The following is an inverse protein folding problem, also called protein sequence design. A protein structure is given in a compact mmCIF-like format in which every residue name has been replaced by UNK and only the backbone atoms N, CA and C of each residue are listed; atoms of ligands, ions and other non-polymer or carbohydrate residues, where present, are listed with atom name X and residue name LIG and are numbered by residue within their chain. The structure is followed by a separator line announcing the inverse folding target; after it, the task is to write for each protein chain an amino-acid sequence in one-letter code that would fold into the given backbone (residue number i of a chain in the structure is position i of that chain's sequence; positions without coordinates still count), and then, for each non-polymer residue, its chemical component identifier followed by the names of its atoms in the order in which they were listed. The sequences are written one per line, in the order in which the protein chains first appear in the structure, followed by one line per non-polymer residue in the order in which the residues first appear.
data_IF_581768148319
#
_entry.id   IF_581768148319
#
_cell.length_a   1.000
_cell.length_b   1.000
_cell.length_c   1.000
_cell.angle_alpha   90.00
_cell.angle_beta   90.00
_cell.angle_gamma   90.00
#
_symmetry.space_group_name_H-M   'P 1'
#
loop_
_entity.id
_entity.type
_entity.pdbx_description
1 polymer ?
#
# COMPACT_ATOMS: atom_id res chain seq x y z
N UNK A 1 41.68 27.24 4.12
CA UNK A 1 40.45 26.87 4.34
C UNK A 1 39.32 27.88 4.17
N UNK A 2 37.81 27.22 3.31
CA UNK A 2 37.26 28.08 2.58
C UNK A 2 35.68 28.01 3.63
N UNK A 3 35.70 28.67 4.37
CA UNK A 3 34.24 28.41 4.94
C UNK A 3 32.88 28.21 4.21
N UNK A 4 32.72 26.78 3.89
CA UNK A 4 31.59 27.08 3.45
C UNK A 4 30.38 27.42 4.28
N UNK A 5 29.45 28.40 3.66
CA UNK A 5 28.10 29.13 4.32
C UNK A 5 27.13 27.65 4.42
N UNK A 6 27.04 27.78 5.53
CA UNK A 6 25.50 27.02 5.91
C UNK A 6 24.77 27.68 5.75
N UNK A 7 23.72 27.98 4.25
CA UNK A 7 22.64 28.35 3.81
C UNK A 7 21.43 27.68 4.35
N UNK A 8 21.26 28.77 5.72
CA UNK A 8 19.73 27.85 6.06
C UNK A 8 18.71 28.04 5.32
N UNK A 9 18.47 26.38 5.05
CA UNK A 9 17.36 26.74 4.06
C UNK A 9 15.72 27.17 4.34
N UNK A 10 15.39 28.21 4.13
CA UNK A 10 14.27 28.32 4.95
C UNK A 10 13.17 27.17 5.34
N UNK A 11 12.79 27.29 7.01
CA UNK A 11 11.81 26.57 7.37
C UNK A 11 10.76 26.34 6.43
N UNK A 12 10.44 24.76 5.45
CA UNK A 12 9.39 25.25 4.72
C UNK A 12 8.04 24.62 5.69
N UNK A 13 7.41 25.17 6.10
CA UNK A 13 6.25 25.10 6.72
C UNK A 13 5.23 24.18 5.91
N UNK A 14 4.39 23.44 6.31
CA UNK A 14 3.20 22.69 5.61
C UNK A 14 2.05 23.94 5.63
N UNK A 15 1.62 23.84 4.39
CA UNK A 15 0.27 24.88 4.16
C UNK A 15 -0.89 24.96 5.21
N UNK A 16 -1.30 26.06 5.55
CA UNK A 16 -1.79 26.55 6.55
C UNK A 16 -3.39 25.47 6.27
N UNK A 17 -3.62 25.19 5.50
CA UNK A 17 -4.78 24.32 5.30
C UNK A 17 -4.78 23.15 5.79
N UNK A 18 -3.28 22.21 5.49
CA UNK A 18 -3.42 20.87 5.95
C UNK A 18 -3.47 20.84 7.69
N UNK A 19 -3.19 22.04 8.39
CA UNK A 19 -4.21 21.94 9.93
C UNK A 19 -5.32 22.89 10.39
N UNK A 20 -5.74 22.87 8.79
CA UNK A 20 -7.62 22.60 9.01
C UNK A 20 -8.10 21.73 8.66
N UNK A 21 -9.21 20.96 9.11
CA UNK A 21 -10.26 20.01 8.85
C UNK A 21 -10.80 20.21 7.94
N UNK A 22 -10.60 19.75 6.45
CA UNK A 22 -11.10 20.49 5.34
C UNK A 22 -12.84 19.99 5.07
N UNK A 23 -13.30 21.05 5.19
CA UNK A 23 -14.81 20.93 4.69
C UNK A 23 -15.20 20.78 3.25
N UNK A 24 -15.37 19.56 3.40
CA UNK A 24 -15.67 18.26 2.33
C UNK A 24 -16.45 17.66 2.52
N UNK A 25 -17.90 17.42 1.51
CA UNK A 25 -18.54 16.19 1.85
C UNK A 25 -17.49 14.58 1.52
N UNK A 26 -17.68 13.82 2.77
CA UNK A 26 -17.10 12.96 2.46
C UNK A 26 -17.46 11.81 2.64
N UNK A 27 -18.81 11.63 1.96
CA UNK A 27 -19.25 10.84 1.26
C UNK A 27 -18.94 10.55 -0.08
N UNK A 28 -18.21 11.58 -0.56
CA UNK A 28 -17.49 10.71 -1.97
C UNK A 28 -16.40 9.94 -1.54
N UNK A 29 -15.71 9.96 -0.68
CA UNK A 29 -14.54 8.94 0.18
C UNK A 29 -15.47 7.39 -0.31
N UNK A 30 -16.79 7.64 -0.01
CA UNK A 30 -16.92 6.07 -0.25
C UNK A 30 -17.78 5.93 -1.74
N UNK A 31 -17.44 6.42 -2.69
CA UNK A 31 -17.68 6.18 -4.18
C UNK A 31 -16.67 5.96 -4.36
N UNK A 32 -16.35 4.92 -5.40
CA UNK A 32 -15.14 4.19 -6.10
C UNK A 32 -15.20 5.19 -7.22
N UNK A 33 -13.75 5.40 -7.91
CA UNK A 33 -13.88 6.36 -9.22
C UNK A 33 -14.44 5.92 -10.18
N UNK A 34 -13.88 4.53 -10.07
CA UNK A 34 -14.54 3.61 -11.22
C UNK A 34 -15.88 3.57 -11.58
N UNK A 35 -16.89 3.91 -10.27
CA UNK A 35 -18.50 3.94 -10.31
C UNK A 35 -18.91 5.39 -10.00
N UNK A 36 -18.26 6.07 -10.13
CA UNK A 36 -18.38 7.33 -10.13
C UNK A 36 -19.01 8.53 -11.81
N UNK A 37 -20.22 8.28 -11.24
CA UNK A 37 -21.39 8.75 -12.21
C UNK A 37 -20.90 9.90 -12.27
N UNK A 38 -20.86 11.02 -13.35
CA UNK A 38 -20.62 12.77 -13.23
C UNK A 38 -21.63 13.42 -12.58
N UNK A 39 -21.19 13.68 -11.21
CA UNK A 39 -22.13 14.78 -10.47
C UNK A 39 -21.17 15.95 -10.39
N UNK A 40 -21.22 16.64 -11.48
CA UNK A 40 -20.93 17.97 -11.05
C UNK A 40 -20.92 18.68 -9.87
N UNK A 41 -19.68 18.88 -9.47
CA UNK A 41 -19.85 20.21 -8.13
C UNK A 41 -20.14 21.48 -8.59
N UNK A 42 -21.40 21.32 -8.27
CA UNK A 42 -21.71 22.78 -8.70
C UNK A 42 -20.80 23.79 -8.06
N UNK A 43 -20.44 24.68 -8.95
CA UNK A 43 -20.31 26.01 -9.35
C UNK A 43 -19.18 26.42 -10.18
N UNK A 44 -19.59 26.80 -11.29
CA UNK A 44 -19.07 27.22 -12.58
C UNK A 44 -17.53 28.20 -12.72
N UNK A 45 -16.70 28.21 -11.91
CA UNK A 45 -15.88 29.47 -11.93
C UNK A 45 -14.37 28.85 -11.00
N UNK A 46 -13.84 27.57 -11.22
CA UNK A 46 -13.01 27.23 -10.86
C UNK A 46 -11.91 26.08 -11.32
N UNK A 47 -10.73 26.45 -11.87
CA UNK A 47 -9.76 25.57 -12.23
C UNK A 47 -9.30 24.37 -11.53
N UNK A 48 -9.63 23.41 -11.73
CA UNK A 48 -9.10 22.12 -11.20
C UNK A 48 -10.01 21.27 -10.58
N UNK A 49 -10.62 20.73 -11.70
CA UNK A 49 -11.81 19.47 -11.54
C UNK A 49 -11.03 18.35 -11.53
N UNK A 50 -11.10 17.00 -10.72
CA UNK A 50 -10.66 15.83 -10.86
C UNK A 50 -11.33 15.49 -12.02
N UNK A 51 -11.03 15.24 -13.27
CA UNK A 51 -11.60 14.74 -14.36
C UNK A 51 -11.87 13.16 -14.33
N UNK A 52 -13.00 12.98 -13.89
CA UNK A 52 -13.84 11.64 -14.26
C UNK A 52 -13.72 11.42 -15.78
N UNK A 53 -13.93 9.78 -16.18
CA UNK A 53 -13.89 9.37 -17.16
C UNK A 53 -15.22 10.30 -18.19
N UNK A 54 -15.21 11.68 -18.89
CA UNK A 54 -16.04 11.24 -19.77
C UNK A 54 -16.97 10.46 -20.83
N UNK A 55 -18.00 10.12 -20.19
CA UNK A 55 -18.61 9.51 -21.04
C UNK A 55 -19.85 8.22 -20.46
N UNK A 56 -21.22 8.17 -20.33
CA UNK A 56 -22.16 7.07 -20.55
C UNK A 56 -21.57 6.30 -18.77
N UNK A 57 -22.68 5.84 -18.48
CA UNK A 57 -23.14 4.99 -17.71
C UNK A 57 -22.63 3.91 -17.85
N UNK A 58 -21.11 3.55 -17.87
CA UNK A 58 -20.42 2.56 -18.10
C UNK A 58 -20.80 1.64 -16.76
N UNK A 59 -20.63 0.22 -16.98
CA UNK A 59 -20.63 -0.72 -15.50
C UNK A 59 -19.03 -0.91 -15.07
N UNK A 60 -19.23 -0.66 -13.91
CA UNK A 60 -18.28 -0.38 -13.09
C UNK A 60 -16.25 -1.48 -13.69
N UNK A 61 -17.02 -3.07 -14.44
CA UNK A 61 -16.28 -3.78 -14.92
C UNK A 61 -15.05 -2.84 -16.67
N UNK A 62 -16.26 -2.30 -17.12
CA UNK A 62 -15.73 -1.27 -17.99
C UNK A 62 -14.81 0.37 -18.17
N UNK A 63 -15.23 0.43 -16.61
CA UNK A 63 -14.42 1.52 -16.24
C UNK A 63 -13.57 1.42 -15.76
N UNK A 64 -13.13 0.22 -14.81
CA UNK A 64 -12.41 -0.46 -14.87
C UNK A 64 -10.83 -0.50 -15.51
N UNK A 65 -11.49 -1.36 -16.89
CA UNK A 65 -10.95 -1.55 -18.03
C UNK A 65 -10.21 -0.18 -18.94
N UNK A 66 -11.39 0.66 -18.44
CA UNK A 66 -10.98 2.27 -19.03
C UNK A 66 -10.26 2.93 -18.23
N UNK A 67 -9.58 2.41 -17.01
CA UNK A 67 -8.59 3.06 -16.25
C UNK A 67 -7.56 2.00 -16.73
N UNK A 68 -7.21 0.89 -16.30
CA UNK A 68 -6.51 0.08 -16.54
C UNK A 68 -5.36 0.30 -18.04
N UNK A 69 -6.14 0.53 -19.53
CA UNK A 69 -5.79 0.79 -20.22
C UNK A 69 -5.15 2.44 -20.45
N UNK A 70 -5.38 3.14 -19.93
CA UNK A 70 -4.58 3.99 -19.21
C UNK A 70 -2.64 4.55 -19.10
N UNK A 71 -2.47 2.73 -18.47
CA UNK A 71 -1.37 2.72 -18.10
C UNK A 71 -0.87 1.57 -18.60
N UNK A 72 0.24 1.81 -19.59
CA UNK A 72 0.70 0.20 -20.37
C UNK A 72 1.04 -0.80 -18.99
N UNK A 73 1.70 -0.53 -18.01
CA UNK A 73 2.32 -1.22 -17.15
C UNK A 73 0.92 -1.86 -16.14
N UNK A 74 -0.03 -1.17 -15.63
CA UNK A 74 -1.19 -1.19 -15.24
C UNK A 74 -1.96 -2.75 -16.21
N UNK A 75 -2.04 -2.07 -17.39
CA UNK A 75 -2.92 -2.94 -18.53
C UNK A 75 -2.39 -4.37 -18.42
N UNK A 76 -0.99 -4.00 -18.57
CA UNK A 76 -0.15 -5.37 -18.99
C UNK A 76 -0.10 -6.43 -17.63
N UNK A 77 0.06 -5.84 -16.08
CA UNK A 77 0.00 -6.39 -15.33
C UNK A 77 -1.65 -7.25 -14.87
N UNK A 78 -2.08 -6.26 -15.51
CA UNK A 78 -3.79 -6.83 -14.39
C UNK A 78 -4.16 -8.14 -15.93
N UNK A 79 -3.52 -7.80 -16.94
CA UNK A 79 -4.28 -8.58 -18.33
C UNK A 79 -5.51 -8.42 -18.39
N UNK A 80 -6.61 -9.41 -19.07
CA UNK A 80 -7.93 -9.54 -19.49
C UNK A 80 -8.39 -9.68 -17.75
N UNK A 81 -8.80 -8.86 -16.85
CA UNK A 81 -9.41 -9.34 -15.89
C UNK A 81 -11.27 -8.90 -16.07
N UNK A 82 -11.82 -9.53 -15.05
CA UNK A 82 -13.64 -9.11 -15.06
C UNK A 82 -13.49 -9.04 -13.64
N UNK A 83 -14.05 -7.82 -12.82
CA UNK A 83 -14.23 -7.14 -11.84
C UNK A 83 -15.62 -8.51 -11.08
N UNK A 84 -15.94 -8.65 -11.85
CA UNK A 84 -16.66 -9.49 -11.53
C UNK A 84 -16.50 -11.43 -10.56
N UNK A 85 -15.61 -11.19 -11.46
CA UNK A 85 -14.76 -12.53 -10.80
C UNK A 85 -14.01 -12.66 -9.30
N UNK A 86 -13.65 -11.16 -9.07
CA UNK A 86 -13.23 -10.65 -7.76
C UNK A 86 -14.35 -10.33 -6.51
N UNK A 87 -15.64 -9.98 -7.12
CA UNK A 87 -17.00 -9.57 -6.56
C UNK A 87 -17.55 -10.79 -6.22
N UNK A 88 -17.61 -11.80 -6.80
CA UNK A 88 -18.34 -13.44 -6.64
C UNK A 88 -17.31 -14.42 -6.11
N UNK A 89 -15.62 -13.81 -6.02
CA UNK A 89 -14.54 -14.78 -5.52
C UNK A 89 -14.39 -16.06 -6.70
N UNK A 90 -13.73 -15.88 -6.51
CA UNK A 90 -12.60 -17.48 -7.34
C UNK A 90 -11.37 -18.34 -6.58
N UNK A 91 -11.58 -19.25 -6.73
CA UNK A 91 -10.19 -20.31 -6.43
C UNK A 91 -8.95 -19.34 -6.22
N UNK A 92 -8.84 -18.89 -7.33
CA UNK A 92 -7.18 -18.31 -7.18
C UNK A 92 -7.20 -16.41 -6.20
N UNK A 93 -8.13 -15.62 -6.13
CA UNK A 93 -8.47 -14.75 -5.11
C UNK A 93 -9.43 -15.27 -3.84
N UNK A 94 -9.39 -16.07 -3.68
CA UNK A 94 -9.92 -16.72 -2.12
C UNK A 94 -9.08 -17.16 -1.29
N UNK A 95 -7.97 -18.13 -1.64
CA UNK A 95 -6.94 -19.19 -1.04
C UNK A 95 -5.94 -18.01 -0.91
N UNK A 96 -5.12 -17.42 -0.86
CA UNK A 96 -4.21 -16.76 -0.41
C UNK A 96 -4.48 -15.25 0.36
N UNK A 97 -3.85 -14.96 1.31
CA UNK A 97 -3.88 -14.08 2.12
C UNK A 97 -3.02 -13.18 1.86
N UNK A 98 -2.87 -11.89 1.31
CA UNK A 98 -2.08 -10.73 0.72
C UNK A 98 -2.10 -9.51 1.39
N UNK A 99 -3.20 -9.38 2.21
CA UNK A 99 -3.59 -8.04 3.03
C UNK A 99 -3.73 -8.29 4.24
N UNK A 100 -3.07 -7.11 4.93
CA UNK A 100 -4.19 -5.92 6.43
C UNK A 100 -4.56 -4.96 6.33
N UNK A 101 -5.49 -4.86 7.15
CA UNK A 101 -6.30 -3.77 7.06
C UNK A 101 -6.60 -2.86 8.68
N UNK A 102 -6.13 -1.67 8.77
CA UNK A 102 -6.67 -1.38 10.01
C UNK A 102 -7.09 0.07 9.57
N UNK A 103 -8.50 -0.04 10.46
CA UNK A 103 -9.14 1.09 10.49
C UNK A 103 -9.88 1.91 11.65
N UNK A 104 -9.19 3.17 11.52
CA UNK A 104 -9.28 3.67 13.00
C UNK A 104 -10.30 5.14 13.02
N UNK A 105 -10.50 5.98 13.74
CA UNK A 105 -11.17 6.71 14.11
C UNK A 105 -10.76 7.91 15.17
N UNK A 106 -9.96 8.81 15.11
CA UNK A 106 -9.57 9.97 16.24
C UNK A 106 -9.90 10.31 17.43
N UNK A 107 -11.52 9.90 17.53
CA UNK A 107 -12.85 10.22 18.01
C UNK A 107 -11.81 10.55 19.74
N UNK A 108 -11.52 11.99 19.68
CA UNK A 108 -11.27 12.40 20.95
C UNK A 108 -10.29 11.21 22.36
N UNK A 109 -11.17 11.60 23.31
CA UNK A 109 -10.78 11.45 24.67
C UNK A 109 -11.00 9.73 24.68
N UNK A 110 -11.54 8.64 23.86
CA UNK A 110 -11.48 7.32 24.31
C UNK A 110 -10.45 6.62 24.27
N UNK A 111 -10.31 5.61 24.99
CA UNK A 111 -9.29 4.57 25.24
C UNK A 111 -8.95 3.98 23.82
N UNK A 112 -7.66 3.62 23.45
CA UNK A 112 -7.30 3.52 22.12
C UNK A 112 -7.64 1.92 22.09
N UNK A 113 -8.08 0.85 22.54
CA UNK A 113 -8.98 0.25 22.07
C UNK A 113 -10.84 0.40 21.27
N UNK A 114 -10.61 1.57 21.63
CA UNK A 114 -11.92 2.10 21.21
C UNK A 114 -12.73 2.63 20.49
N UNK A 115 -10.73 2.63 19.77
CA UNK A 115 -10.37 3.52 18.58
C UNK A 115 -10.52 2.58 17.25
N UNK A 116 -10.70 2.31 17.00
CA UNK A 116 -11.17 0.67 16.17
C UNK A 116 -12.09 0.74 15.16
N UNK A 117 -12.82 1.30 14.53
CA UNK A 117 -13.56 1.51 13.78
C UNK A 117 -14.12 0.23 13.44
N UNK A 118 -13.64 -0.43 13.25
CA UNK A 118 -13.83 -2.12 12.96
C UNK A 118 -13.31 -2.78 13.12
N UNK A 119 -13.39 -3.99 13.60
CA UNK A 119 -13.48 -5.47 14.38
C UNK A 119 -12.26 -5.86 13.28
N UNK A 120 -11.06 -5.90 14.11
CA UNK A 120 -9.95 -6.49 13.31
C UNK A 120 -10.17 -8.37 12.87
N UNK A 121 -10.60 -8.67 10.98
CA UNK A 121 -10.38 -9.85 10.85
C UNK A 121 -9.90 -10.70 10.26
N UNK A 122 -8.35 -10.37 10.98
CA UNK A 122 -7.23 -10.88 9.91
C UNK A 122 -6.70 -10.72 9.06
N UNK A 123 -5.81 -11.72 8.44
CA UNK A 123 -5.26 -11.11 7.02
C UNK A 123 -6.42 -11.49 6.38
N UNK A 124 -5.97 -10.51 4.88
CA UNK A 124 -7.54 -10.70 3.91
C UNK A 124 -6.63 -11.60 2.90
N UNK A 125 -7.74 -12.46 1.99
CA UNK A 125 -7.35 -12.40 0.60
C UNK A 125 -8.01 -11.08 -0.38
N UNK A 126 -7.62 -11.37 -1.32
CA UNK A 126 -8.19 -10.16 -2.76
C UNK A 126 -9.37 -9.81 -2.87
N UNK A 127 -10.09 -11.42 -2.49
CA UNK A 127 -11.76 -11.13 -2.15
C UNK A 127 -11.60 -10.47 -1.01
N UNK A 128 -11.27 -11.03 0.18
CA UNK A 128 -11.78 -10.31 1.21
C UNK A 128 -11.60 -9.01 1.51
N UNK A 129 -9.97 -8.63 0.92
CA UNK A 129 -9.68 -7.10 0.87
C UNK A 129 -10.77 -6.03 0.13
N UNK A 130 -11.28 -6.65 -0.93
CA UNK A 130 -12.29 -6.14 -1.92
C UNK A 130 -13.29 -5.78 -1.55
N UNK A 131 -13.76 -6.54 -0.43
CA UNK A 131 -15.14 -6.68 0.30
C UNK A 131 -15.47 -5.78 1.75
N UNK A 132 -13.81 -5.56 2.04
CA UNK A 132 -13.64 -4.54 3.57
C UNK A 132 -13.91 -3.00 2.92
N UNK A 133 -12.53 -3.08 1.83
CA UNK A 133 -12.64 -1.67 0.86
C UNK A 133 -13.91 -1.20 0.50
N UNK A 134 -15.17 -2.35 -0.06
CA UNK A 134 -16.29 -1.71 -0.55
C UNK A 134 -16.94 -0.74 0.60
N UNK A 135 -16.69 -1.41 1.63
CA UNK A 135 -17.75 -0.96 2.97
C UNK A 135 -17.40 0.43 2.98
N UNK A 136 -18.40 1.33 3.58
CA UNK A 136 -18.91 3.11 3.58
C UNK A 136 -17.14 3.40 4.55
N UNK A 137 -16.22 4.05 4.31
CA UNK A 137 -15.40 4.69 4.58
C UNK A 137 -15.83 5.38 5.96
N UNK A 138 -16.80 6.51 5.23
CA UNK A 138 -17.58 7.71 6.43
C UNK A 138 -19.00 8.02 5.99
N UNK A 139 -19.52 7.38 7.39
CA UNK A 139 -21.18 7.95 7.71
C UNK A 139 -21.53 9.04 6.49
N UNK A 140 -23.25 8.50 5.64
CA UNK A 140 -23.68 9.85 5.20
C UNK A 140 -24.92 9.52 5.74
N UNK A 141 -25.23 10.68 6.52
CA UNK A 141 -26.50 10.89 7.19
C UNK A 141 -27.46 11.35 6.21
N UNK A 142 -28.20 10.30 6.06
CA UNK A 142 -29.66 9.56 5.42
C UNK A 142 -30.43 10.45 6.56
N UNK A 143 -30.80 11.66 5.74
CA UNK A 143 -32.19 12.31 6.06
C UNK A 143 -33.36 11.65 6.08
N UNK A 144 -33.39 10.68 6.82
CA UNK A 144 -35.12 9.87 6.78
C UNK A 144 -34.79 8.36 7.55
N UNK A 145 -33.12 8.26 8.15
CA UNK A 145 -33.45 7.00 9.12
C UNK A 145 -34.13 6.84 10.24
N UNK A 146 -35.05 7.22 10.95
CA UNK A 146 -35.01 7.46 12.30
C UNK A 146 -34.79 6.18 13.18
N UNK A 147 -34.27 5.18 12.91
CA UNK A 147 -34.00 3.87 13.89
C UNK A 147 -32.66 3.39 13.25
N UNK A 148 -31.46 4.15 13.77
CA UNK A 148 -30.38 3.41 14.45
C UNK A 148 -30.46 2.48 14.79
N UNK A 149 -29.78 1.65 13.52
CA UNK A 149 -29.85 0.20 14.03
C UNK A 149 -28.21 -0.15 15.13
N UNK A 150 -28.17 -1.60 15.67
CA UNK A 150 -27.12 -1.59 16.45
C UNK A 150 -25.98 -1.80 15.69
N UNK A 151 -25.79 -1.87 14.64
CA UNK A 151 -24.36 -2.66 13.59
C UNK A 151 -24.21 -0.61 13.11
N UNK A 152 -24.95 -0.13 12.65
CA UNK A 152 -25.11 1.34 12.40
C UNK A 152 -24.33 2.22 13.49
N UNK A 153 -24.19 1.92 15.03
CA UNK A 153 -23.69 2.80 16.08
C UNK A 153 -22.32 2.50 15.75
N UNK A 154 -21.99 1.10 15.42
CA UNK A 154 -20.46 0.47 15.50
C UNK A 154 -19.59 1.23 14.09
N UNK A 155 -20.84 1.61 13.24
CA UNK A 155 -19.55 2.13 11.62
C UNK A 155 -19.01 3.68 12.45
N UNK A 156 -18.10 3.90 12.90
CA UNK A 156 -17.59 5.27 12.89
C UNK A 156 -16.62 5.43 11.72
N UNK A 157 -16.79 6.98 11.62
CA UNK A 157 -16.14 7.82 10.16
C UNK A 157 -14.86 6.92 10.56
N UNK A 158 -14.06 6.47 9.37
CA UNK A 158 -12.68 5.98 9.37
C UNK A 158 -11.51 6.84 8.53
N UNK A 159 -11.02 7.57 10.07
CA UNK A 159 -10.12 8.76 9.24
C UNK A 159 -9.38 8.66 9.00
N UNK A 160 -8.64 7.23 9.58
CA UNK A 160 -7.31 6.83 9.21
C UNK A 160 -7.34 5.25 8.81
N UNK A 161 -6.99 5.07 7.51
CA UNK A 161 -6.84 3.55 6.83
C UNK A 161 -5.55 3.47 6.88
N UNK A 162 -5.29 2.07 7.47
CA UNK A 162 -4.09 1.39 6.95
C UNK A 162 -4.07 -0.13 6.40
N UNK A 163 -3.39 -0.15 5.19
CA UNK A 163 -3.25 -1.12 3.93
C UNK A 163 -2.27 -1.58 4.01
N UNK A 164 -1.76 -2.88 4.34
CA UNK A 164 -0.20 -3.67 4.35
C UNK A 164 -0.97 -4.79 2.57
N UNK A 165 -0.06 -4.51 1.92
CA UNK A 165 -0.10 -5.78 0.95
C UNK A 165 0.89 -6.32 0.79
N UNK A 166 1.03 -7.54 0.80
CA UNK A 166 2.33 -8.20 0.89
C UNK A 166 2.89 -9.08 -0.74
N UNK A 167 2.92 -8.73 -1.76
CA UNK A 167 3.58 -9.80 -2.65
C UNK A 167 2.35 -9.25 -3.65
N UNK A 168 1.72 -8.30 -3.88
CA UNK A 168 0.40 -7.42 -4.76
C UNK A 168 0.57 -8.60 -5.98
N UNK A 169 -0.36 -9.14 -6.42
CA UNK A 169 -0.62 -9.72 -7.68
C UNK A 169 -1.76 -8.78 -8.16
N UNK A 170 -2.13 -9.05 -9.71
CA UNK A 170 -2.81 -8.78 -10.36
C UNK A 170 -4.50 -8.34 -9.67
N UNK A 171 -4.96 -9.83 -8.87
CA UNK A 171 -6.18 -9.43 -8.04
C UNK A 171 -6.09 -8.02 -6.68
N UNK A 172 -4.99 -8.00 -6.15
CA UNK A 172 -4.28 -7.00 -5.16
C UNK A 172 -4.42 -5.80 -5.66
N UNK A 173 -4.10 -5.66 -6.90
CA UNK A 173 -4.27 -4.37 -7.56
C UNK A 173 -5.26 -4.11 -7.69
N UNK A 174 -6.25 -4.57 -8.66
CA UNK A 174 -7.46 -4.66 -9.13
C UNK A 174 -8.31 -4.24 -8.08
N UNK A 175 -8.22 -4.90 -6.99
CA UNK A 175 -9.02 -4.68 -5.45
C UNK A 175 -8.57 -3.36 -4.99
N UNK A 176 -7.73 -2.88 -4.94
CA UNK A 176 -6.86 -1.22 -4.93
C UNK A 176 -8.15 -0.15 -5.71
N UNK A 177 -7.51 -0.70 -7.22
CA UNK A 177 -8.02 0.52 -8.02
C UNK A 177 -9.50 0.41 -7.99
N UNK A 178 -10.24 -0.56 -7.78
CA UNK A 178 -11.68 -0.72 -7.93
C UNK A 178 -12.26 -0.09 -6.89
N UNK A 179 -11.44 0.11 -6.18
CA UNK A 179 -12.44 0.49 -4.61
C UNK A 179 -11.70 1.81 -4.02
N UNK A 180 -10.88 2.23 -4.43
CA UNK A 180 -10.32 3.92 -4.48
C UNK A 180 -11.34 4.80 -5.00
N UNK A 181 -11.41 5.95 -3.73
CA UNK A 181 -12.01 7.21 -4.15
C UNK A 181 -10.98 8.31 -5.37
N UNK A 182 -11.91 9.31 -5.76
CA UNK A 182 -11.85 10.57 -6.89
C UNK A 182 -10.53 10.62 -6.06
N UNK A 183 -10.29 10.89 -4.78
CA UNK A 183 -9.15 11.76 -4.31
C UNK A 183 -7.90 11.08 -4.15
N UNK A 184 -7.87 9.12 -4.07
CA UNK A 184 -6.82 8.50 -4.05
C UNK A 184 -6.37 8.00 -5.22
N UNK A 185 -7.07 8.18 -6.28
CA UNK A 185 -6.94 6.76 -7.31
C UNK A 185 -5.84 7.30 -7.84
N UNK A 186 -5.46 8.70 -8.23
CA UNK A 186 -4.56 9.22 -9.13
C UNK A 186 -2.92 8.44 -8.00
N UNK A 187 -3.07 9.09 -7.39
CA UNK A 187 -1.66 9.04 -6.53
C UNK A 187 -1.85 7.47 -6.08
N UNK A 188 -2.35 6.40 -5.91
CA UNK A 188 -2.58 5.02 -5.89
C UNK A 188 -1.87 4.36 -6.53
N UNK A 189 -2.66 5.19 -8.04
CA UNK A 189 -2.24 4.59 -9.46
C UNK A 189 -0.69 4.38 -9.48
N UNK A 190 -0.34 5.71 -9.79
CA UNK A 190 1.02 5.96 -9.57
C UNK A 190 2.22 5.18 -8.57
N UNK A 191 1.47 4.90 -7.06
CA UNK A 191 2.47 4.35 -6.51
C UNK A 191 2.48 2.47 -6.86
N UNK A 192 0.74 2.06 -7.48
CA UNK A 192 1.33 0.74 -8.01
C UNK A 192 2.44 0.79 -9.10
N UNK A 193 2.14 1.88 -10.06
CA UNK A 193 3.49 1.67 -11.29
C UNK A 193 4.38 2.02 -10.96
N UNK A 194 4.96 2.10 -9.76
CA UNK A 194 6.24 2.42 -9.29
C UNK A 194 6.65 1.44 -8.49
N UNK A 195 5.58 0.73 -8.22
CA UNK A 195 5.90 -0.87 -7.38
C UNK A 195 6.29 -1.49 -8.53
N UNK A 196 5.33 -1.71 -9.53
CA UNK A 196 5.69 -2.64 -10.76
C UNK A 196 6.97 -2.19 -12.18
N UNK A 197 7.28 -1.28 -11.77
CA UNK A 197 7.93 -0.66 -12.69
C UNK A 197 9.79 -0.98 -11.60
N UNK A 198 9.47 -1.45 -10.70
CA UNK A 198 11.00 -1.70 -9.90
C UNK A 198 11.62 -0.35 -9.80
N UNK A 199 10.80 1.06 -9.52
CA UNK A 199 11.56 2.08 -9.54
C UNK A 199 11.45 2.81 -7.74
N UNK A 200 13.00 3.12 -7.60
CA UNK A 200 13.50 3.67 -6.16
C UNK A 200 12.98 5.50 -6.61
N UNK A 201 12.51 5.78 -5.87
CA UNK A 201 11.33 7.17 -5.93
C UNK A 201 11.31 8.16 -4.12
N UNK A 202 11.62 9.38 -4.01
CA UNK A 202 11.02 9.52 -2.83
C UNK A 202 10.02 10.62 -3.55
N UNK A 203 8.82 10.91 -3.19
CA UNK A 203 7.80 11.97 -3.62
C UNK A 203 7.11 12.54 -3.03
N UNK A 204 6.68 14.28 -2.85
CA UNK A 204 6.32 14.84 -2.07
C UNK A 204 5.40 15.83 -2.62
N UNK A 205 3.53 15.30 -3.05
CA UNK A 205 2.89 16.34 -3.49
C UNK A 205 2.28 16.67 -2.50
N UNK A 206 2.57 18.26 -2.96
CA UNK A 206 1.56 19.34 -2.37
C UNK A 206 0.61 20.23 -2.60
N UNK A 207 -0.51 20.43 -3.01
CA UNK A 207 -0.95 20.79 -4.22
C UNK A 207 -1.10 22.63 -3.72
N UNK A 208 -0.84 23.50 -4.68
CA UNK A 208 -1.30 25.18 -4.92
C UNK A 208 -2.99 25.35 -4.77
N UNK A 209 -3.55 24.33 -5.53
CA UNK A 209 -4.75 24.64 -5.71
C UNK A 209 -5.92 23.10 -5.24
N UNK A 210 -6.99 23.67 -4.92
CA UNK A 210 -8.37 22.90 -5.07
C UNK A 210 -7.90 21.13 -5.70
N UNK A 211 -8.38 20.62 -5.69
CA UNK A 211 -8.70 20.09 -4.39
C UNK A 211 -7.37 20.08 -3.56
N UNK A 212 -7.08 19.86 -2.39
CA UNK A 212 -6.27 20.15 -1.45
C UNK A 212 -5.60 18.85 -0.79
N UNK A 213 -5.47 17.73 -1.67
CA UNK A 213 -4.73 16.12 -1.35
C UNK A 213 -3.53 15.93 -1.69
N UNK A 214 -3.23 15.71 -0.61
CA UNK A 214 -1.53 15.50 -0.46
C UNK A 214 -0.97 13.75 -0.96
N UNK A 215 0.29 13.42 -1.20
CA UNK A 215 0.68 12.49 -1.28
C UNK A 215 2.36 12.48 -0.81
N UNK A 216 2.53 11.40 0.37
CA UNK A 216 3.86 11.07 0.83
C UNK A 216 4.17 10.12 0.28
N UNK A 217 5.58 9.53 -0.66
CA UNK A 217 5.36 8.41 -1.32
C UNK A 217 7.07 8.17 -1.39
N UNK A 218 7.43 6.63 -0.99
CA UNK A 218 8.36 6.12 -0.84
C UNK A 218 8.69 5.21 -1.26
N UNK A 219 9.72 4.59 -2.77
CA UNK A 219 9.65 3.45 -3.35
C UNK A 219 10.81 3.13 -3.23
N UNK A 220 11.87 1.97 -2.52
CA UNK A 220 13.31 1.48 -2.40
C UNK A 220 13.23 -0.28 -3.28
N UNK A 221 13.34 -0.37 -3.91
CA UNK A 221 14.03 -1.39 -4.41
C UNK A 221 15.37 -2.43 -3.87
N UNK A 222 15.16 -3.50 -3.56
CA UNK A 222 16.57 -3.73 -2.56
C UNK A 222 16.52 -5.68 -3.37
N UNK A 223 17.37 -5.73 -3.00
CA UNK A 223 17.91 -7.28 -2.85
C UNK A 223 18.22 -8.03 -1.35
N UNK A 224 17.09 -9.09 -1.74
CA UNK A 224 17.80 -10.44 -0.51
C UNK A 224 18.40 -11.44 -0.63
N UNK A 225 19.31 -11.70 0.64
CA UNK A 225 19.93 -12.90 0.16
C UNK A 225 19.79 -13.82 1.13
N UNK A 226 19.55 -14.91 0.40
CA UNK A 226 18.88 -16.33 1.35
C UNK A 226 19.35 -17.34 0.77
N UNK A 227 19.56 -18.55 1.82
CA UNK A 227 20.06 -19.52 1.37
C UNK A 227 18.79 -20.95 0.75
N UNK A 228 18.45 -20.87 -0.16
CA UNK A 228 17.36 -22.05 -0.41
C UNK A 228 18.06 -23.41 -0.99
N UNK A 229 17.42 -24.59 -1.05
CA UNK A 229 17.69 -25.90 -1.57
C UNK A 229 17.27 -25.50 -3.11
N UNK A 230 16.36 -24.67 -3.74
CA UNK A 230 15.82 -24.85 -4.91
C UNK A 230 16.05 -22.71 -5.12
N UNK A 231 16.23 -22.33 -6.59
CA UNK A 231 15.42 -20.81 -6.76
C UNK A 231 14.01 -21.38 -6.66
N UNK A 232 13.43 -19.71 -5.66
CA UNK A 232 12.23 -19.49 -5.92
C UNK A 232 12.15 -18.60 -6.66
N UNK A 233 11.18 -18.53 -8.26
CA UNK A 233 10.77 -18.06 -9.14
C UNK A 233 9.39 -17.14 -8.37
N UNK A 234 9.51 -15.79 -9.10
CA UNK A 234 8.14 -15.04 -8.53
C UNK A 234 7.27 -15.54 -9.40
N UNK A 235 6.17 -16.27 -9.08
CA UNK A 235 5.20 -16.65 -9.06
C UNK A 235 4.34 -15.81 -10.49
N UNK A 236 4.57 -14.60 -9.61
CA UNK A 236 3.76 -12.94 -10.75
C UNK A 236 4.26 -12.88 -11.89
N UNK A 237 3.65 -12.93 -12.95
CA UNK A 237 4.29 -12.91 -14.20
C UNK A 237 3.57 -11.30 -14.87
N UNK A 238 4.66 -10.57 -15.48
CA UNK A 238 4.20 -9.67 -16.99
C UNK A 238 3.34 -10.31 -18.01
N UNK A 239 3.17 -9.28 -19.15
CA UNK A 239 2.25 -9.80 -20.13
C UNK A 239 3.34 -10.41 -21.07
N UNK A 240 4.67 -10.34 -20.93
CA UNK A 240 5.68 -11.43 -22.04
C UNK A 240 5.92 -12.55 -21.13
N UNK A 241 4.91 -12.86 -20.32
CA UNK A 241 5.48 -14.02 -18.84
C UNK A 241 6.65 -14.06 -18.34
N UNK A 242 7.51 -13.42 -18.15
CA UNK A 242 8.62 -13.35 -17.77
C UNK A 242 7.87 -12.81 -16.36
N UNK A 243 8.66 -13.42 -14.77
CA UNK A 243 8.51 -12.98 -13.66
C UNK A 243 8.58 -11.90 -13.45
N UNK A 244 7.49 -11.08 -12.61
CA UNK A 244 7.56 -9.82 -12.14
C UNK A 244 9.06 -9.18 -11.45
N UNK A 245 9.67 -10.04 -10.24
CA UNK A 245 10.91 -9.62 -10.08
C UNK A 245 12.09 -10.87 -10.31
N UNK A 246 12.96 -10.88 -10.41
CA UNK A 246 14.18 -11.69 -10.94
C UNK A 246 14.89 -12.17 -9.53
N UNK A 247 15.27 -13.38 -9.53
CA UNK A 247 16.18 -14.26 -8.95
C UNK A 247 17.39 -14.88 -9.66
N UNK A 248 18.43 -15.27 -8.75
CA UNK A 248 19.47 -15.59 -9.39
C UNK A 248 20.25 -16.61 -7.75
N UNK A 249 20.59 -18.18 -8.79
CA UNK A 249 21.82 -18.37 -8.22
C UNK A 249 23.03 -17.84 -8.05
N UNK A 250 23.57 -17.55 -7.00
CA UNK A 250 25.03 -17.10 -7.11
C UNK A 250 26.06 -18.11 -6.98
N UNK A 251 27.26 -17.94 -7.09
CA UNK A 251 28.28 -19.31 -8.32
C UNK A 251 28.79 -19.37 -6.84
N UNK A 252 28.58 -19.26 -5.77
CA UNK A 252 29.42 -19.41 -4.29
C UNK A 252 29.57 -21.00 -4.52
N UNK A 253 30.61 -21.56 -4.27
CA UNK A 253 31.78 -22.88 -3.97
C UNK A 253 30.48 -23.50 -3.15
N UNK A 254 29.88 -24.82 -3.28
CA UNK A 254 29.17 -25.34 -1.57
C UNK A 254 29.96 -25.66 -1.07
N UNK A 255 31.90 -26.14 -1.11
CA UNK A 255 32.74 -26.32 -0.73
C UNK A 255 33.08 -24.85 0.39
N UNK A 256 32.65 -23.91 0.67
CA UNK A 256 32.76 -22.90 1.76
C UNK A 256 32.34 -23.52 2.82
N UNK A 257 31.55 -24.63 3.31
CA UNK A 257 30.63 -25.10 3.86
C UNK A 257 31.73 -25.68 5.35
N UNK A 258 31.60 -24.41 6.24
CA UNK A 258 32.45 -24.25 7.61
C UNK A 258 32.07 -26.06 8.20
N UNK A 259 32.93 -26.36 8.64
CA UNK A 259 33.01 -28.13 9.63
C UNK A 259 31.63 -27.70 10.87
N UNK A 260 30.67 -27.22 10.69
CA UNK A 260 29.87 -27.15 11.91
C UNK A 260 28.69 -26.12 11.78
N UNK A 261 27.45 -26.34 11.54
CA UNK A 261 26.20 -26.52 11.20
C UNK A 261 26.07 -25.24 9.93
N UNK A 262 26.30 -25.00 9.31
CA UNK A 262 25.72 -24.63 8.32
C UNK A 262 24.44 -25.08 7.35
N UNK A 263 23.49 -24.38 7.11
CA UNK A 263 22.39 -25.10 6.54
C UNK A 263 22.90 -25.32 5.12
N UNK A 264 22.31 -26.63 4.69
CA UNK A 264 22.72 -27.19 3.08
C UNK A 264 21.94 -26.20 2.23
N UNK A 265 22.53 -25.58 1.43
CA UNK A 265 21.35 -24.83 0.35
C UNK A 265 22.82 -24.12 -0.68
N UNK A 266 21.89 -23.89 -1.72
CA UNK A 266 22.51 -22.60 -2.37
C UNK A 266 22.03 -20.95 -1.83
N UNK A 267 23.26 -20.29 -2.22
CA UNK A 267 23.18 -18.83 -2.12
C UNK A 267 22.21 -18.36 -2.90
N UNK A 268 21.16 -17.93 -2.72
CA UNK A 268 20.21 -17.21 -3.71
C UNK A 268 20.03 -15.59 -3.40
N UNK A 269 20.22 -15.12 -4.38
CA UNK A 269 19.86 -13.51 -4.72
C UNK A 269 18.51 -13.47 -4.90
N UNK A 270 17.09 -12.40 -4.66
CA UNK A 270 16.12 -11.88 -4.94
C UNK A 270 15.81 -10.76 -5.10
N UNK A 271 14.92 -9.97 -6.11
CA UNK A 271 14.92 -9.12 -6.26
C UNK A 271 13.65 -8.78 -5.28
N UNK A 272 13.51 -7.44 -4.46
CA UNK A 272 12.78 -7.48 -3.42
C UNK A 272 12.24 -5.81 -3.70
N UNK A 273 11.33 -5.30 -3.18
CA UNK A 273 10.47 -3.82 -3.20
C UNK A 273 9.47 -3.44 -1.60
N UNK A 274 9.84 -2.16 -1.58
CA UNK A 274 9.27 -1.84 -0.50
C UNK A 274 8.75 -0.30 -1.01
N UNK A 275 7.46 -0.32 -0.91
CA UNK A 275 6.52 0.78 -1.16
C UNK A 275 5.50 1.27 -0.27
N UNK A 276 5.50 2.54 -0.16
CA UNK A 276 4.43 3.33 0.81
C UNK A 276 4.17 4.50 -0.15
N UNK A 277 2.92 4.52 -0.06
CA UNK A 277 2.17 6.09 -0.26
C UNK A 277 1.11 6.34 0.98
N UNK A 278 1.19 7.38 1.41
CA UNK A 278 0.09 8.33 2.35
C UNK A 278 -0.29 9.32 1.55
N UNK A 279 -1.72 9.17 1.70
CA UNK A 279 -2.80 9.88 0.95
C UNK A 279 -3.69 10.57 1.74
N UNK A 280 -3.80 11.91 1.52
CA UNK A 280 -5.00 12.12 2.35
C UNK A 280 -5.69 13.65 1.67
N UNK A 281 -6.39 14.46 2.52
CA UNK A 281 -7.41 15.80 2.81
C UNK A 281 -6.51 16.36 3.24
N UNK A 282 -6.15 15.73 4.76
CA UNK A 282 -5.33 16.76 5.97
C UNK A 282 -5.11 15.78 6.83
N UNK A 283 -4.82 16.32 8.13
CA UNK A 283 -3.47 15.88 9.37
C UNK A 283 -4.69 14.77 10.11
N UNK A 284 -5.79 14.83 9.88
CA UNK A 284 -7.01 13.83 10.11
C UNK A 284 -7.29 12.63 9.44
N UNK A 285 -7.67 12.52 7.97
CA UNK A 285 -8.28 11.87 7.36
C UNK A 285 -7.46 11.73 5.70
N UNK A 286 -6.63 10.48 5.90
CA UNK A 286 -5.83 10.32 5.48
C UNK A 286 -5.51 8.19 5.58
N UNK A 287 -4.97 7.56 4.20
CA UNK A 287 -4.86 6.56 4.18
C UNK A 287 -3.34 6.28 3.73
N UNK A 288 -3.05 5.14 4.30
CA UNK A 288 -1.59 4.82 4.22
C UNK A 288 -1.68 2.98 3.36
N UNK A 289 -1.12 3.31 2.06
CA UNK A 289 -0.96 1.89 1.45
C UNK A 289 0.78 1.60 1.77
N UNK A 290 1.31 0.20 2.03
CA UNK A 290 2.40 -0.66 2.21
C UNK A 290 2.26 -1.61 1.35
N UNK A 291 3.03 -1.62 0.47
CA UNK A 291 3.83 -2.86 -0.78
C UNK A 291 4.57 -3.29 -0.65
N UNK A 292 4.79 -4.23 0.17
CA UNK A 292 6.15 -5.36 1.06
C UNK A 292 6.07 -6.19 -0.38
N UNK A 293 7.33 -6.55 -1.29
CA UNK A 293 7.57 -7.52 -2.08
C UNK A 293 8.48 -8.36 -1.49
N UNK A 294 8.17 -9.40 -1.01
CA UNK A 294 8.98 -10.34 -0.44
C UNK A 294 9.26 -12.00 -0.72
N UNK A 295 8.50 -12.11 -2.05
CA UNK A 295 7.88 -13.98 -2.31
C UNK A 295 8.69 -14.28 -2.42
N UNK A 296 10.09 -15.07 -1.86
CA UNK A 296 10.82 -15.90 -1.76
C UNK A 296 10.73 -16.00 -0.49
N UNK A 297 10.12 -15.61 0.57
CA UNK A 297 10.34 -15.81 2.29
C UNK A 297 8.89 -16.97 2.55
N UNK A 298 8.42 -17.42 1.70
CA UNK A 298 6.77 -17.70 1.95
C UNK A 298 6.51 -19.42 1.30
N UNK A 299 7.52 -20.10 1.49
CA UNK A 299 7.58 -21.45 0.88
C UNK A 299 7.80 -22.06 2.73
N UNK A 300 8.31 -21.87 3.73
CA UNK A 300 7.90 -22.45 4.98
C UNK A 300 6.41 -22.46 5.13
N UNK A 301 5.36 -23.63 4.95
CA UNK A 301 4.34 -23.83 5.44
C UNK A 301 3.92 -23.61 6.82
N UNK A 302 4.20 -22.48 7.19
CA UNK A 302 3.03 -21.95 8.36
C UNK A 302 2.92 -20.39 7.96
N UNK A 303 1.98 -20.19 7.43
CA UNK A 303 1.82 -19.20 6.66
C UNK A 303 0.87 -18.04 7.47
N UNK A 304 0.72 -18.67 8.94
CA UNK A 304 -0.90 -18.12 9.78
C UNK A 304 -0.04 -18.29 11.23
N UNK A 305 0.67 -18.71 11.55
CA UNK A 305 1.45 -18.48 13.45
C UNK A 305 2.36 -17.34 12.82
N UNK A 306 3.42 -17.45 11.53
CA UNK A 306 4.21 -16.62 11.68
C UNK A 306 3.51 -15.31 11.56
N UNK A 307 2.13 -15.14 10.66
CA UNK A 307 1.47 -14.20 10.63
C UNK A 307 0.75 -13.66 11.29
N UNK A 308 0.39 -14.45 12.87
CA UNK A 308 -0.06 -14.00 14.02
C UNK A 308 1.16 -13.67 14.93
N UNK A 309 2.37 -13.74 15.01
CA UNK A 309 3.09 -14.05 16.05
C UNK A 309 4.41 -13.25 15.77
N UNK A 310 4.41 -12.90 14.30
CA UNK A 310 5.36 -11.94 13.81
C UNK A 310 5.23 -11.13 12.71
N UNK A 311 4.07 -10.39 12.89
CA UNK A 311 3.30 -9.75 12.15
C UNK A 311 2.39 -8.83 13.35
N UNK A 312 3.20 -9.18 14.71
CA UNK A 312 2.55 -7.77 16.06
C UNK A 312 3.78 -6.78 15.67
N UNK A 313 4.73 -6.64 15.64
CA UNK A 313 5.77 -5.85 15.05
C UNK A 313 5.14 -5.01 13.40
N UNK A 314 3.22 -4.18 13.91
CA UNK A 314 3.52 -3.83 12.95
C UNK A 314 4.19 -3.42 11.73
N UNK A 315 4.29 -4.12 10.39
CA UNK A 315 5.27 -3.72 9.11
C UNK A 315 5.19 -1.78 8.85
N UNK A 316 4.51 -0.80 9.73
CA UNK A 316 4.47 0.32 9.57
C UNK A 316 5.16 1.14 10.82
N UNK A 317 5.18 0.23 12.17
CA UNK A 317 5.67 0.58 12.94
C UNK A 317 5.23 -0.38 14.24
N UNK A 318 6.47 -1.05 15.21
CA UNK A 318 5.97 -1.51 15.97
C UNK A 318 4.90 -1.11 17.44
N UNK A 319 5.18 0.45 16.89
CA UNK A 319 3.77 0.81 17.87
C UNK A 319 2.57 1.43 17.44
N UNK A 320 2.60 0.78 16.29
CA UNK A 320 0.87 1.54 15.73
C UNK A 320 -0.30 0.64 16.13
N UNK A 321 -0.07 -0.83 16.81
CA UNK A 321 -0.95 -1.28 17.59
C UNK A 321 -2.03 -0.44 18.57
N UNK A 322 -0.91 -0.58 19.75
CA UNK A 322 -0.97 0.33 21.04
C UNK A 322 -1.28 2.04 21.01
N UNK A 323 -0.27 2.48 20.60
CA UNK A 323 -0.05 3.66 20.04
C UNK A 323 -0.08 4.34 18.60
N UNK A 324 -0.81 4.33 17.97
CA UNK A 324 -0.80 5.00 16.71
C UNK A 324 -0.59 6.59 16.52
N UNK A 325 0.57 6.69 15.29
CA UNK A 325 0.64 7.22 15.01
C UNK A 325 -0.42 7.85 14.03
N UNK A 326 -0.75 9.31 14.43
CA UNK A 326 -1.83 9.60 13.87
C UNK A 326 -1.87 11.06 12.81
N UNK A 327 -0.20 11.56 12.91
CA UNK A 327 -0.10 13.01 11.81
C UNK A 327 0.07 12.02 11.09
N UNK A 328 0.12 12.09 9.40
CA UNK A 328 0.63 10.97 8.17
C UNK A 328 1.52 11.27 8.45
N UNK A 329 2.26 12.71 8.68
CA UNK A 329 4.00 13.16 8.20
C UNK A 329 4.91 12.36 9.18
N UNK A 330 4.57 12.37 10.16
CA UNK A 330 5.41 11.91 11.55
C UNK A 330 4.70 10.08 10.78
N UNK A 331 4.41 9.35 10.65
CA UNK A 331 3.93 8.03 10.83
C UNK A 331 4.75 7.76 9.04
N UNK A 332 4.55 8.31 8.20
CA UNK A 332 5.61 8.54 6.82
C UNK A 332 7.12 8.32 7.19
N UNK A 333 7.44 9.36 7.94
CA UNK A 333 8.91 9.49 8.35
C UNK A 333 9.20 8.14 8.65
N UNK A 334 8.75 7.78 10.45
CA UNK A 334 8.76 6.42 10.84
C UNK A 334 8.92 5.56 9.92
N UNK A 335 7.76 5.15 8.92
CA UNK A 335 7.85 3.89 8.07
C UNK A 335 9.12 4.12 7.24
N UNK A 336 9.65 5.30 6.35
CA UNK A 336 10.89 5.34 6.16
C UNK A 336 11.87 5.06 6.66
N UNK A 337 11.80 5.50 8.08
CA UNK A 337 13.13 5.45 8.86
C UNK A 337 12.91 3.99 8.72
N UNK A 338 12.26 3.35 9.33
CA UNK A 338 12.42 1.73 9.71
C UNK A 338 12.54 1.05 8.31
N UNK A 339 11.65 1.28 7.28
CA UNK A 339 12.09 0.41 5.83
C UNK A 339 13.36 0.65 5.83
N UNK A 340 13.74 1.58 5.98
CA UNK A 340 15.33 2.47 5.31
C UNK A 340 16.30 1.32 6.19
N UNK A 341 16.38 1.25 7.17
CA UNK A 341 17.32 0.23 8.12
C UNK A 341 16.88 -1.09 7.71
N UNK A 342 15.70 -1.44 7.34
CA UNK A 342 15.63 -2.93 7.00
C UNK A 342 16.56 -3.17 5.82
N UNK A 343 15.86 -1.83 4.61
CA UNK A 343 17.08 -2.54 3.86
C UNK A 343 18.41 -2.44 3.99
N UNK A 344 19.12 -1.70 4.33
CA UNK A 344 20.72 -1.64 5.34
C UNK A 344 20.52 -2.81 5.68
N UNK A 345 20.03 -3.36 6.70
CA UNK A 345 20.19 -5.29 7.26
C UNK A 345 20.64 -5.60 5.63
N UNK A 346 19.71 -5.90 4.72
CA UNK A 346 19.52 -6.51 3.88
C UNK A 346 20.67 -6.76 3.04
N UNK A 347 21.07 -5.52 2.48
CA UNK A 347 22.86 -4.59 1.55
C UNK A 347 23.52 -5.07 2.67
N UNK A 348 23.28 -5.10 4.12
CA UNK A 348 25.18 -5.29 5.23
C UNK A 348 24.70 -7.02 5.06
N UNK A 349 24.07 -7.75 4.97
CA UNK A 349 24.54 -9.32 4.52
C UNK A 349 24.90 -9.56 3.15
N UNK A 350 24.33 -9.26 2.59
CA UNK A 350 24.69 -8.99 1.16
C UNK A 350 26.47 -8.82 0.50
N UNK A 351 26.89 -7.48 1.62
CA UNK A 351 28.33 -7.62 1.84
C UNK A 351 29.23 -8.14 2.12
N UNK A 352 28.57 -8.67 3.73
CA UNK A 352 29.37 -9.65 4.17
C UNK A 352 29.50 -10.80 3.84
N UNK A 353 28.61 -11.61 3.25
CA UNK A 353 28.90 -12.26 2.70
C UNK A 353 29.89 -12.46 1.16
N UNK A 354 29.55 -11.26 0.35
CA UNK A 354 30.87 -11.48 -0.64
C UNK A 354 31.90 -11.07 0.06
N UNK A 355 32.05 -10.61 1.13
CA UNK A 355 33.64 -10.17 2.03
C UNK A 355 34.13 -11.21 2.50
N UNK A 356 32.93 -12.56 2.98
CA UNK A 356 33.81 -13.76 3.13
C UNK A 356 34.40 -14.47 2.30
N UNK A 357 33.57 -14.38 0.73
CA UNK A 357 34.10 -15.26 -0.07
C UNK A 357 35.58 -14.69 -0.85
N UNK A 358 35.38 -13.18 -0.81
CA UNK A 358 36.27 -12.73 -1.90
C UNK A 358 38.07 -12.73 -0.68
N UNK A 359 37.73 -13.29 0.58
CA UNK A 359 39.15 -13.18 1.63
C UNK A 359 39.58 -14.66 1.75
N UNK A 360 38.97 -15.03 0.53
CA UNK A 360 39.91 -16.56 0.17
C UNK A 360 40.53 -16.27 -1.10
#
# INVERSE_FOLDING_TARGET
MTTVATEVLPSVSWPEWFNTRQNVDLAIENTPYINASVTELGNSDGPNYIRTPRGENLPGSESLLQYLRRSELLGNFCGQINLRDLENGTTENTTKYVASLDDRNSAGVLPLARRQCRPYKGPLTQHGLYQELRRKRFRVDDEGKTQQTVDDALESDIERRFLNIINMDRWGAVALIATASATQIQALGTAIENYLAFQASVRVTIPSSLPHIFALEFHIPYYGLRIHNSLVNDPRKRSDGSPLRHSWKLPFPETLSMPYHTPTGTCCLYEAQLSVAVIGLDRWTWIAYAFDDTYFDYDTLEPFTQFTAQIRPSLISPRDGDEPVWTPREHFLKTVEIKTKQVVKEWGSIVQKLQEIVRW
#
